data_IF_067548804179
#
_entry.id   IF_067548804179
#
_cell.length_a   1.000
_cell.length_b   1.000
_cell.length_c   1.000
_cell.angle_alpha   90.00
_cell.angle_beta   90.00
_cell.angle_gamma   90.00
#
_symmetry.space_group_name_H-M   'P 1'
#
loop_
_entity.id
_entity.type
_entity.pdbx_description
1 polymer ?
#
# COMPACT_ATOMS: atom_id res chain seq x y z
N UNK A 1 -29.00 10.48 16.69
CA UNK A 1 -27.51 11.30 15.90
C UNK A 1 -26.27 9.87 15.50
N UNK A 2 -26.88 9.52 14.10
CA UNK A 2 -25.98 8.98 13.52
C UNK A 2 -24.75 9.98 13.06
N UNK A 3 -23.72 9.78 13.56
CA UNK A 3 -22.21 10.25 13.16
C UNK A 3 -22.04 10.20 11.73
N UNK A 4 -22.07 11.20 10.92
CA UNK A 4 -22.18 10.77 9.60
C UNK A 4 -20.74 11.05 9.08
N UNK A 5 -19.95 11.27 10.44
CA UNK A 5 -18.61 11.76 9.92
C UNK A 5 -17.84 10.17 11.03
N UNK A 6 -18.28 8.97 10.87
CA UNK A 6 -17.35 7.96 11.01
C UNK A 6 -16.14 8.45 10.08
N UNK A 7 -14.98 9.38 10.89
CA UNK A 7 -13.88 9.71 9.93
C UNK A 7 -13.80 9.24 8.81
N UNK A 8 -13.40 10.79 7.68
CA UNK A 8 -12.85 9.73 6.64
C UNK A 8 -11.44 9.39 6.96
N UNK A 9 -11.04 8.43 7.39
CA UNK A 9 -9.73 7.63 8.01
C UNK A 9 -9.00 7.63 6.91
N UNK A 10 -7.80 8.65 7.06
CA UNK A 10 -7.05 8.62 5.58
C UNK A 10 -6.85 7.23 5.22
N UNK A 11 -6.49 6.55 3.94
CA UNK A 11 -6.03 5.64 3.61
C UNK A 11 -4.36 5.30 3.89
N UNK A 12 -4.14 4.11 4.65
CA UNK A 12 -3.15 4.00 5.36
C UNK A 12 -1.87 3.95 4.59
N UNK A 13 -1.07 4.53 4.75
CA UNK A 13 0.48 4.36 3.84
C UNK A 13 1.33 3.47 4.68
N UNK A 14 1.66 2.46 3.70
CA UNK A 14 2.80 1.58 3.96
C UNK A 14 4.10 1.86 3.43
N UNK A 15 5.32 2.58 4.23
CA UNK A 15 6.33 2.84 3.85
C UNK A 15 7.39 1.39 3.47
N UNK A 16 7.79 1.30 2.69
CA UNK A 16 8.34 0.14 1.68
C UNK A 16 9.78 0.42 2.08
N UNK A 17 10.51 -0.70 2.43
CA UNK A 17 11.74 -0.67 2.05
C UNK A 17 12.20 -1.11 0.34
N UNK A 18 13.68 -1.02 0.17
CA UNK A 18 14.23 -0.92 -0.98
C UNK A 18 13.47 -2.57 -1.84
N UNK A 19 13.85 -3.53 -1.35
CA UNK A 19 13.35 -5.14 -1.37
C UNK A 19 11.94 -5.11 -1.53
N UNK A 20 10.74 -4.52 -0.50
CA UNK A 20 9.56 -4.98 -0.72
C UNK A 20 9.23 -3.84 -1.93
N UNK A 21 9.64 -2.77 -2.04
CA UNK A 21 9.49 -1.71 -3.06
C UNK A 21 9.27 -2.09 -5.06
N UNK A 22 10.75 -2.82 -4.84
CA UNK A 22 10.82 -3.88 -6.02
C UNK A 22 9.95 -5.04 -5.88
N UNK A 23 9.63 -5.52 -4.99
CA UNK A 23 8.38 -6.98 -4.82
C UNK A 23 6.94 -6.15 -5.55
N UNK A 24 6.58 -5.30 -4.98
CA UNK A 24 5.32 -4.40 -4.94
C UNK A 24 5.44 -4.22 -6.58
N UNK A 25 6.20 -3.61 -7.14
CA UNK A 25 6.44 -3.18 -8.59
C UNK A 25 6.41 -4.56 -9.69
N UNK A 26 6.65 -5.07 -9.13
CA UNK A 26 7.06 -6.56 -9.79
C UNK A 26 5.07 -7.16 -9.83
N UNK A 27 4.29 -6.83 -9.05
CA UNK A 27 2.98 -7.15 -8.30
C UNK A 27 3.22 -7.92 -7.35
N UNK A 28 4.04 -8.60 -6.91
CA UNK A 28 4.33 -9.43 -5.94
C UNK A 28 4.19 -8.68 -4.53
N UNK A 29 3.43 -9.44 -3.80
CA UNK A 29 2.70 -9.46 -2.38
C UNK A 29 3.46 -9.31 -1.44
N UNK A 30 3.33 -8.48 -0.23
CA UNK A 30 4.25 -7.89 1.04
C UNK A 30 3.42 -8.81 2.29
N UNK A 31 4.54 -9.05 3.31
CA UNK A 31 3.43 -9.65 4.48
C UNK A 31 2.55 -8.23 5.06
N UNK A 32 1.75 -8.78 5.87
CA UNK A 32 0.81 -7.43 7.16
C UNK A 32 1.29 -7.51 8.33
N UNK A 33 3.01 -7.72 8.28
CA UNK A 33 3.44 -7.91 9.82
C UNK A 33 4.46 -6.90 9.87
N UNK A 34 4.53 -6.70 11.56
CA UNK A 34 5.60 -5.68 11.38
C UNK A 34 5.31 -4.32 11.15
N UNK A 35 6.02 -3.57 10.51
CA UNK A 35 6.05 -2.08 10.41
C UNK A 35 4.48 -1.90 9.07
N UNK A 36 4.21 -3.34 8.75
CA UNK A 36 3.31 -3.27 7.77
C UNK A 36 1.87 -3.80 8.31
N UNK A 37 1.47 -3.97 9.63
CA UNK A 37 0.77 -4.31 10.26
C UNK A 37 -0.91 -3.49 10.25
N UNK A 38 -1.66 -5.03 9.45
CA UNK A 38 -2.53 -3.58 9.17
C UNK A 38 -3.55 -3.17 9.90
N UNK A 39 -3.59 -1.80 10.07
CA UNK A 39 -4.59 -1.29 10.79
C UNK A 39 -5.81 -1.25 11.14
N UNK A 40 -6.54 -2.11 12.19
CA UNK A 40 -7.91 -2.62 12.26
C UNK A 40 -8.62 -1.75 11.54
N UNK A 41 -9.61 -2.63 10.96
CA UNK A 41 -10.73 -1.98 9.78
C UNK A 41 -9.93 -1.53 9.00
N UNK A 42 -8.66 -1.63 8.10
CA UNK A 42 -8.70 -1.24 6.61
C UNK A 42 -8.39 -2.32 6.08
N UNK A 43 -9.27 -2.47 4.65
CA UNK A 43 -8.75 -3.31 4.00
C UNK A 43 -8.12 -2.51 2.50
N UNK A 44 -7.29 -1.55 2.30
CA UNK A 44 -6.58 -1.38 1.32
C UNK A 44 -5.44 -0.30 1.96
N UNK A 45 -4.67 0.00 1.41
CA UNK A 45 -3.26 1.00 1.75
C UNK A 45 -2.71 1.47 0.53
N UNK A 46 -2.04 2.86 0.90
CA UNK A 46 -1.42 3.32 -0.08
C UNK A 46 0.15 3.05 0.36
N UNK A 47 0.88 1.75 -0.62
CA UNK A 47 2.34 1.36 -0.61
C UNK A 47 3.40 2.68 -1.22
N UNK A 48 3.85 3.38 -0.45
CA UNK A 48 5.03 4.44 -0.36
C UNK A 48 6.43 3.94 -0.38
N UNK A 49 7.25 4.68 -1.32
CA UNK A 49 8.86 4.23 -1.39
C UNK A 49 9.53 4.76 -0.12
N UNK A 50 10.34 4.92 0.66
CA UNK A 50 11.22 5.32 1.15
C UNK A 50 11.09 6.70 1.59
N UNK A 51 10.98 7.63 0.29
CA UNK A 51 10.98 8.78 0.18
C UNK A 51 9.37 9.30 0.23
N UNK A 52 8.84 8.44 0.38
CA UNK A 52 7.53 9.04 0.43
C UNK A 52 6.42 8.97 -0.93
N UNK A 53 7.73 8.51 -2.19
CA UNK A 53 6.93 8.12 -3.48
C UNK A 53 6.01 7.07 -3.94
N UNK A 54 4.86 7.41 -4.17
CA UNK A 54 3.59 6.61 -4.29
C UNK A 54 3.95 5.29 -5.11
N UNK A 55 3.92 4.05 -5.12
CA UNK A 55 4.71 2.83 -5.57
C UNK A 55 3.21 2.22 -5.80
N UNK A 56 1.89 1.57 -5.40
CA UNK A 56 1.07 0.90 -5.08
C UNK A 56 -0.19 1.37 -4.17
N UNK A 57 -1.19 0.96 -5.22
CA UNK A 57 -2.58 0.84 -3.64
C UNK A 57 -2.51 -0.51 -3.67
N UNK A 58 -2.44 -1.00 -2.30
CA UNK A 58 -2.51 -2.69 -1.87
C UNK A 58 -3.61 -2.85 -1.23
N UNK A 59 -4.45 -3.81 -1.55
CA UNK A 59 -5.40 -4.70 -0.67
C UNK A 59 -4.45 -5.56 0.37
N UNK A 60 -5.92 -5.68 1.88
CA UNK A 60 -5.25 -6.17 2.42
C UNK A 60 -5.85 -7.91 2.03
N UNK A 61 -5.20 -8.90 2.25
CA UNK A 61 -5.89 -10.53 2.33
C UNK A 61 -5.69 -11.38 3.84
N UNK A 62 -6.90 -11.20 4.63
CA UNK A 62 -7.06 -11.30 5.89
C UNK A 62 -6.67 -13.20 5.86
N UNK A 63 -7.12 -13.85 4.86
CA UNK A 63 -6.75 -15.36 4.72
C UNK A 63 -5.20 -15.42 4.65
N UNK A 64 -4.37 -14.69 4.10
CA UNK A 64 -2.95 -15.14 3.81
C UNK A 64 -2.07 -13.96 4.72
N UNK A 65 -2.58 -13.03 5.17
CA UNK A 65 -1.95 -12.16 5.95
C UNK A 65 -1.26 -11.25 5.35
N UNK A 66 -1.50 -10.64 3.92
CA UNK A 66 -1.04 -10.31 2.70
C UNK A 66 -1.04 -9.04 2.52
N UNK A 67 -0.48 -8.07 1.85
CA UNK A 67 -0.74 -6.64 1.24
C UNK A 67 -0.29 -7.34 0.06
N UNK A 68 -1.70 -7.55 -1.04
CA UNK A 68 -1.25 -7.36 -2.68
C UNK A 68 -1.40 -6.06 -3.13
N UNK A 69 -0.97 -5.92 -4.05
CA UNK A 69 -0.47 -4.48 -4.64
C UNK A 69 -2.18 -5.13 -6.12
N UNK A 70 -2.57 -4.03 -5.86
CA UNK A 70 -4.15 -4.12 -7.01
C UNK A 70 -3.81 -2.73 -7.79
N UNK A 71 -3.32 -2.21 -7.88
CA UNK A 71 -2.83 -1.02 -8.75
C UNK A 71 -1.16 -0.38 -8.43
N UNK A 72 -0.68 -0.84 -9.25
CA UNK A 72 0.65 -0.80 -9.48
C UNK A 72 1.00 0.23 -9.84
N UNK A 73 1.47 1.63 -9.80
CA UNK A 73 2.04 3.06 -10.34
C UNK A 73 3.91 3.10 -10.82
N UNK A 74 3.94 2.51 -11.97
CA UNK A 74 4.86 2.42 -12.75
C UNK A 74 5.94 4.90 -12.83
N UNK A 75 6.61 4.95 -12.33
CA UNK A 75 6.49 6.53 -12.92
C UNK A 75 6.83 6.29 -14.29
N UNK A 76 6.01 7.11 -14.74
CA UNK A 76 5.82 7.50 -16.09
C UNK A 76 7.39 8.55 -16.76
N UNK A 77 8.30 8.61 -15.99
CA UNK A 77 9.27 9.08 -16.33
C UNK A 77 10.83 8.52 -16.86
N UNK A 78 9.96 7.55 -17.88
CA UNK A 78 10.91 7.25 -18.78
C UNK A 78 10.65 7.51 -20.40
N UNK A 79 11.34 8.68 -21.39
CA UNK A 79 11.21 8.86 -22.23
C UNK A 79 10.87 10.10 -22.57
N UNK A 80 11.35 11.40 -22.43
CA UNK A 80 11.39 12.29 -23.33
C UNK A 80 12.76 12.08 -23.81
N UNK A 81 13.23 11.99 -24.99
CA UNK A 81 14.04 11.70 -25.48
C UNK A 81 14.50 12.46 -27.01
#
# INVERSE_FOLDING_TARGET
MQKLETVLDPIPKLRLGFDETKKVRTGISIPAEGNHKAVTNSSIAMALTEEGKLVAIMKFNEEELVWKPEKVFHDQMQRIN
#
